data_IF_892676854700
#
_entry.id   IF_892676854700
#
_cell.length_a   1.000
_cell.length_b   1.000
_cell.length_c   1.000
_cell.angle_alpha   90.00
_cell.angle_beta   90.00
_cell.angle_gamma   90.00
#
_symmetry.space_group_name_H-M   'P 1'
#
loop_
_entity.id
_entity.type
_entity.pdbx_description
1 polymer ?
#
# COMPACT_ATOMS: atom_id res chain seq x y z
N UNK A 1 -9.89 -15.03 -1.29
CA UNK A 1 -10.29 -13.65 -1.88
C UNK A 1 -8.86 -12.82 -1.46
N UNK A 2 -9.18 -11.69 -2.14
CA UNK A 2 -7.43 -10.60 -2.20
C UNK A 2 -7.94 -9.09 -2.98
N UNK A 3 -6.97 -8.39 -2.52
CA UNK A 3 -7.30 -7.46 -3.07
C UNK A 3 -6.57 -6.88 -4.70
N UNK A 4 -7.46 -6.24 -5.86
CA UNK A 4 -6.65 -5.93 -6.97
C UNK A 4 -6.40 -4.44 -7.38
N UNK A 5 -5.51 -4.25 -7.63
CA UNK A 5 -4.68 -2.89 -8.11
C UNK A 5 -4.86 -2.81 -9.23
N UNK A 6 -5.12 -1.29 -9.64
CA UNK A 6 -5.27 -0.56 -11.37
C UNK A 6 -3.77 0.02 -11.55
N UNK A 7 -3.33 -0.18 -12.35
CA UNK A 7 -2.10 0.59 -12.82
C UNK A 7 -2.32 1.60 -14.15
N UNK A 8 -2.59 2.93 -13.85
CA UNK A 8 -2.61 3.63 -15.12
C UNK A 8 -1.80 4.59 -15.40
N UNK A 9 -0.72 3.47 -16.32
CA UNK A 9 0.67 4.42 -16.90
C UNK A 9 0.21 5.77 -17.46
N UNK A 10 -0.96 6.16 -18.29
CA UNK A 10 -0.93 7.15 -19.12
C UNK A 10 -1.01 8.16 -17.95
N UNK A 11 -1.63 8.06 -16.63
CA UNK A 11 -1.72 9.25 -15.64
C UNK A 11 -0.75 9.28 -14.47
N UNK A 12 0.04 8.42 -14.32
CA UNK A 12 1.01 8.37 -13.82
C UNK A 12 0.29 7.77 -12.18
N UNK A 13 -1.15 6.48 -12.25
CA UNK A 13 -1.70 6.70 -10.77
C UNK A 13 -1.72 4.78 -11.15
N UNK A 14 -1.88 4.66 -9.17
CA UNK A 14 -2.21 3.27 -9.36
C UNK A 14 -3.70 3.49 -8.36
N UNK A 15 -4.46 2.99 -8.37
CA UNK A 15 -5.50 2.63 -7.49
C UNK A 15 -5.13 1.40 -6.67
N UNK A 16 -4.56 1.01 -5.41
CA UNK A 16 -4.78 0.41 -4.53
C UNK A 16 -5.69 -0.41 -3.94
N UNK A 17 -6.23 -0.18 -3.42
CA UNK A 17 -7.55 -0.15 -2.75
C UNK A 17 -6.84 -0.36 -1.13
N UNK A 18 -7.37 -1.75 -0.99
CA UNK A 18 -6.60 -2.09 0.62
C UNK A 18 -5.20 -2.40 0.86
N UNK A 19 -4.95 -3.38 -0.52
CA UNK A 19 -3.37 -3.68 -1.42
C UNK A 19 -1.86 -3.31 -0.24
N UNK A 20 -2.56 -1.50 -0.11
CA UNK A 20 -1.71 -0.91 0.42
C UNK A 20 -2.22 0.48 0.42
N UNK A 21 -2.44 0.98 1.70
CA UNK A 21 -3.07 2.20 2.23
C UNK A 21 -2.32 3.39 3.04
N UNK A 22 -2.74 4.64 3.05
CA UNK A 22 -1.75 5.34 3.59
C UNK A 22 -2.54 6.06 4.72
N UNK A 23 -3.46 5.65 5.46
CA UNK A 23 -4.11 5.55 7.08
C UNK A 23 -4.91 4.54 7.11
N UNK A 24 -5.36 4.52 8.63
CA UNK A 24 -6.33 3.76 9.11
C UNK A 24 -7.15 4.36 10.09
N UNK A 25 -8.47 4.14 10.64
CA UNK A 25 -8.94 4.88 12.12
C UNK A 25 -8.31 3.87 13.26
N UNK A 26 -8.12 3.05 12.94
CA UNK A 26 -7.38 2.32 14.01
C UNK A 26 -5.85 1.69 13.67
N UNK A 27 -5.35 2.77 12.93
CA UNK A 27 -3.24 2.51 13.12
C UNK A 27 -2.96 3.77 13.55
N UNK A 28 -2.41 4.44 14.48
CA UNK A 28 -1.59 5.10 14.92
C UNK A 28 -0.64 5.66 13.82
N UNK A 29 -0.33 5.15 12.85
CA UNK A 29 0.69 5.34 11.76
C UNK A 29 0.00 6.18 10.67
N UNK A 30 0.79 7.34 9.97
CA UNK A 30 0.45 8.49 9.44
C UNK A 30 1.48 7.29 8.17
N UNK A 31 1.04 7.55 6.57
CA UNK A 31 0.94 7.35 5.31
C UNK A 31 1.20 5.78 4.94
N UNK A 32 2.27 5.67 4.12
CA UNK A 32 2.16 4.32 3.05
C UNK A 32 2.29 3.04 4.37
N UNK A 33 1.25 1.80 4.33
CA UNK A 33 1.37 0.93 5.62
C UNK A 33 0.11 -0.14 4.79
N UNK A 34 0.32 -1.63 5.15
CA UNK A 34 -0.62 -2.26 4.73
C UNK A 34 -1.80 -2.51 6.03
N UNK A 35 -3.09 -2.87 5.66
CA UNK A 35 -4.28 -2.72 7.06
C UNK A 35 -3.42 -3.26 8.34
N UNK A 36 -4.42 -3.08 9.56
CA UNK A 36 -4.36 -3.66 10.70
C UNK A 36 -4.30 -4.99 10.62
N UNK A 37 -2.85 -5.88 11.26
CA UNK A 37 -2.63 -7.23 11.33
C UNK A 37 -4.76 -8.25 11.25
N UNK A 38 -5.12 -7.41 12.04
CA UNK A 38 -6.57 -8.38 12.27
C UNK A 38 -7.63 -8.35 10.98
N UNK A 39 -7.05 -7.44 10.24
CA UNK A 39 -7.89 -7.34 8.53
C UNK A 39 -7.30 -7.84 7.98
N UNK A 40 -6.29 -8.49 7.78
CA UNK A 40 -5.27 -9.72 6.69
C UNK A 40 -5.52 -11.11 7.53
N UNK A 41 -6.35 -11.93 6.28
CA UNK A 41 -5.63 -13.57 6.36
C UNK A 41 -4.73 -14.03 5.74
N UNK A 42 -3.66 -13.56 5.61
CA UNK A 42 -1.97 -13.75 5.20
C UNK A 42 -1.56 -12.69 4.92
N UNK A 43 -0.85 -12.29 6.02
CA UNK A 43 -0.33 -10.59 6.35
C UNK A 43 1.56 -11.20 5.19
N UNK A 44 2.17 -12.41 4.97
CA UNK A 44 3.18 -13.08 4.43
C UNK A 44 2.78 -12.45 2.93
N UNK A 45 1.80 -13.04 2.26
CA UNK A 45 1.26 -13.01 0.71
C UNK A 45 1.00 -11.47 0.74
N UNK A 46 0.59 -10.54 1.87
CA UNK A 46 0.21 -9.25 1.57
C UNK A 46 1.42 -7.71 1.30
N UNK A 47 2.66 -8.76 2.36
CA UNK A 47 3.49 -7.81 2.20
C UNK A 47 4.76 -8.37 1.18
N UNK A 48 4.47 -9.22 0.41
CA UNK A 48 5.05 -9.67 -1.09
C UNK A 48 4.28 -9.06 -2.24
N UNK A 49 3.09 -8.51 -2.38
CA UNK A 49 2.33 -8.10 -3.16
C UNK A 49 2.73 -6.62 -3.15
N UNK A 50 3.53 -6.11 -1.58
CA UNK A 50 3.98 -4.75 -1.76
C UNK A 50 5.53 -4.91 -2.67
N UNK A 51 5.88 -5.77 -2.88
CA UNK A 51 7.31 -5.59 -3.87
C UNK A 51 6.91 -5.78 -5.48
N UNK A 52 5.51 -6.00 -5.56
CA UNK A 52 5.06 -6.20 -7.06
C UNK A 52 4.01 -4.76 -6.98
N UNK A 53 3.85 -4.10 -6.10
CA UNK A 53 3.46 -2.47 -6.42
C UNK A 53 4.89 -1.89 -6.37
N UNK A 54 5.83 -2.08 -5.51
CA UNK A 54 7.03 -0.89 -5.83
C UNK A 54 7.50 -1.53 -7.55
N UNK A 55 7.11 -2.22 -7.71
CA UNK A 55 7.72 -2.54 -9.17
C UNK A 55 6.78 -1.28 -10.44
N UNK A 56 5.63 -0.95 -10.57
CA UNK A 56 4.63 0.51 -10.59
C UNK A 56 5.57 1.84 -10.75
N UNK A 57 5.54 2.18 -12.35
CA UNK A 57 6.10 3.64 -12.09
C UNK A 57 4.39 4.32 -12.52
N UNK A 58 4.71 5.48 -11.29
CA UNK A 58 3.30 5.91 -10.96
C UNK A 58 3.91 6.99 -9.72
N UNK A 59 2.81 8.29 -9.82
CA UNK A 59 3.44 9.41 -8.54
C UNK A 59 1.91 9.67 -7.76
N UNK A 60 1.25 9.07 -8.33
CA UNK A 60 0.04 8.89 -7.41
C UNK A 60 -0.70 7.83 -6.94
N UNK A 61 -0.96 7.60 -5.95
CA UNK A 61 -1.42 6.31 -5.38
C UNK A 61 -3.11 7.04 -4.54
N UNK A 62 -3.78 5.63 -5.19
CA UNK A 62 -5.44 6.11 -4.74
C UNK A 62 -5.28 4.99 -3.71
N UNK A 63 -5.64 4.82 -2.36
CA UNK A 63 -5.69 4.40 -1.73
C UNK A 63 -7.10 4.07 -1.55
N UNK A 64 -7.63 3.05 -0.83
CA UNK A 64 -9.00 2.34 0.03
C UNK A 64 -8.88 2.92 1.25
N UNK A 65 -8.12 3.65 2.28
CA UNK A 65 -7.92 4.32 3.07
C UNK A 65 -7.08 4.50 3.27
N UNK A 66 -6.94 5.91 4.19
CA UNK A 66 -5.99 7.35 4.34
C UNK A 66 -5.77 8.22 3.00
N UNK A 67 -5.47 9.24 3.12
CA UNK A 67 -5.27 10.36 2.35
C UNK A 67 -4.65 10.03 0.81
N UNK A 68 -4.43 10.38 -0.13
CA UNK A 68 -4.32 10.49 -1.83
C UNK A 68 -2.55 10.64 -1.24
N UNK A 69 -2.04 9.45 -1.59
CA UNK A 69 -0.41 9.99 -1.57
C UNK A 69 0.02 10.42 -2.98
N UNK A 70 0.50 11.40 -2.86
CA UNK A 70 1.69 12.17 -4.14
C UNK A 70 3.11 11.76 -3.56
N UNK A 71 3.45 11.04 -4.78
CA UNK A 71 5.14 11.23 -4.70
C UNK A 71 5.28 9.27 -5.24
N UNK A 72 6.68 8.51 -5.24
CA UNK A 72 6.49 7.32 -5.76
C UNK A 72 6.04 6.52 -5.56
N UNK A 73 5.18 5.42 -6.33
CA UNK A 73 4.32 4.34 -6.00
C UNK A 73 5.19 3.29 -5.24
N UNK A 74 6.76 3.47 -5.66
CA UNK A 74 7.74 2.33 -5.26
C UNK A 74 8.60 2.72 -3.57
N UNK A 75 8.11 4.22 -3.68
CA UNK A 75 9.05 4.71 -2.27
C UNK A 75 7.49 4.45 -1.34
N UNK A 76 6.24 3.94 -1.74
CA UNK A 76 5.48 4.09 -0.78
C UNK A 76 5.39 2.57 -0.54
N UNK A 77 5.31 1.64 -1.60
CA UNK A 77 5.33 0.15 -1.32
C UNK A 77 6.75 -0.39 -0.35
N UNK A 78 8.25 0.36 -0.60
CA UNK A 78 8.92 0.26 0.37
C UNK A 78 9.56 0.84 1.73
N UNK A 79 8.47 1.59 1.63
CA UNK A 79 8.26 2.24 3.38
C UNK A 79 7.02 1.05 3.85
N UNK A 80 6.09 0.89 3.41
CA UNK A 80 4.93 0.11 4.11
C UNK A 80 5.80 -1.20 4.39
N UNK A 81 6.22 -1.74 3.38
CA UNK A 81 7.41 -3.20 3.48
C UNK A 81 8.16 -2.75 5.33
N UNK A 82 9.09 -1.99 4.86
CA UNK A 82 9.85 -2.09 6.26
C UNK A 82 9.46 -1.95 7.74
N UNK A 83 7.92 -1.22 7.52
CA UNK A 83 6.92 -1.06 8.68
C UNK A 83 6.54 -2.49 9.10
N UNK A 84 6.26 -3.16 7.71
CA UNK A 84 5.90 -4.73 8.43
C UNK A 84 7.07 -5.80 9.38
N UNK A 85 8.50 -5.30 8.70
CA UNK A 85 9.53 -5.39 9.58
C UNK A 85 9.50 -5.10 10.61
N UNK A 86 9.40 -4.04 10.96
CA UNK A 86 9.84 -3.21 12.15
C UNK A 86 8.64 -3.51 13.24
N UNK A 87 7.61 -3.74 13.26
CA UNK A 87 6.26 -4.36 13.78
C UNK A 87 6.42 -5.67 14.45
N UNK A 88 7.70 -6.54 15.15
CA UNK A 88 7.83 -7.30 15.67
C UNK A 88 7.44 -6.77 17.48
#
# INVERSE_FOLDING_TARGET
SGHTIYHLPDRGVVISGDALITGHLTSPVSGPQLLPRWFDHDRGAAAESLRIIGELDADILLPGHGPIHHGSVAEAAATARERVGAAR
#
